data_IF_276085607136
#
_entry.id   IF_276085607136
#
_cell.length_a   1.000
_cell.length_b   1.000
_cell.length_c   1.000
_cell.angle_alpha   90.00
_cell.angle_beta   90.00
_cell.angle_gamma   90.00
#
_symmetry.space_group_name_H-M   'P 1'
#
loop_
_entity.id
_entity.type
_entity.pdbx_description
1 polymer ?
#
# COMPACT_ATOMS: atom_id res chain seq x y z
N UNK A 1 -14.68 15.11 -3.31
CA UNK A 1 -15.33 14.18 -4.26
C UNK A 1 -16.18 13.19 -3.47
N UNK A 2 -14.97 12.26 -2.59
CA UNK A 2 -15.68 11.50 -2.20
C UNK A 2 -16.34 11.43 -1.03
N UNK A 3 -15.78 12.42 -0.32
CA UNK A 3 -16.90 13.06 1.14
C UNK A 3 -18.72 13.46 0.76
N UNK A 4 -18.46 13.89 -0.33
CA UNK A 4 -19.85 14.45 -0.49
C UNK A 4 -21.13 12.43 -0.94
N UNK A 5 -20.26 12.00 -1.57
CA UNK A 5 -20.95 10.22 -1.38
C UNK A 5 -21.52 9.92 0.38
N UNK A 6 -20.77 9.98 0.48
CA UNK A 6 -20.83 9.37 2.52
C UNK A 6 -21.78 10.59 3.16
N UNK A 7 -22.22 11.53 2.80
CA UNK A 7 -23.31 12.11 3.17
C UNK A 7 -25.22 11.32 2.74
N UNK A 8 -24.63 10.82 1.21
CA UNK A 8 -25.94 10.36 0.60
C UNK A 8 -26.16 9.27 0.64
N UNK A 9 -25.41 7.97 0.85
CA UNK A 9 -25.78 6.88 1.10
C UNK A 9 -24.64 5.92 2.17
N UNK A 10 -24.84 6.02 3.55
CA UNK A 10 -23.48 6.02 4.75
C UNK A 10 -23.41 4.36 4.22
N UNK A 11 -24.32 3.11 4.37
CA UNK A 11 -23.79 1.86 3.80
C UNK A 11 -23.17 1.94 2.71
N UNK A 12 -23.69 2.69 1.46
CA UNK A 12 -22.82 2.13 0.11
C UNK A 12 -20.81 2.83 0.74
N UNK A 13 -20.98 3.71 1.32
CA UNK A 13 -19.67 4.31 1.59
C UNK A 13 -18.96 3.07 2.57
N UNK A 14 -19.55 2.56 3.66
CA UNK A 14 -18.84 1.82 4.16
C UNK A 14 -18.25 0.27 4.18
N UNK A 15 -19.48 -0.07 2.83
CA UNK A 15 -19.40 -1.28 1.97
C UNK A 15 -17.52 -0.92 1.02
N UNK A 16 -17.82 0.18 0.20
CA UNK A 16 -16.69 0.77 -0.56
C UNK A 16 -15.01 0.34 0.30
N UNK A 17 -15.13 0.95 1.49
CA UNK A 17 -13.94 1.16 2.08
C UNK A 17 -13.98 0.06 3.07
N UNK A 18 -14.82 -0.99 2.83
CA UNK A 18 -14.41 -2.59 3.72
C UNK A 18 -13.87 -3.34 2.02
N UNK A 19 -14.75 -3.33 1.38
CA UNK A 19 -13.71 -3.74 -0.28
C UNK A 19 -12.56 -3.06 -0.22
N UNK A 20 -12.09 -1.71 -0.30
CA UNK A 20 -10.69 -1.30 -0.22
C UNK A 20 -10.02 -1.64 0.42
N UNK A 21 -10.33 -1.53 1.74
CA UNK A 21 -9.04 -2.41 2.72
C UNK A 21 -8.91 -3.80 2.20
N UNK A 22 -9.71 -4.82 2.32
CA UNK A 22 -9.89 -5.91 1.65
C UNK A 22 -8.82 -6.08 0.26
N UNK A 23 -9.19 -5.68 -0.15
CA UNK A 23 -8.51 -5.61 -2.12
C UNK A 23 -6.80 -5.00 -1.56
N UNK A 24 -6.40 -4.01 -0.46
CA UNK A 24 -5.21 -3.72 -0.11
C UNK A 24 -4.78 -4.89 0.57
N UNK A 25 -5.01 -5.90 1.20
CA UNK A 25 -4.72 -6.99 2.31
C UNK A 25 -4.13 -8.01 1.30
N UNK A 26 -4.92 -8.60 -0.11
CA UNK A 26 -5.03 -9.22 -0.99
C UNK A 26 -3.62 -8.90 -1.90
N UNK A 27 -3.42 -7.58 -2.11
CA UNK A 27 -2.73 -7.08 -3.21
C UNK A 27 -1.48 -7.28 -2.62
N UNK A 28 -1.56 -7.16 -1.47
CA UNK A 28 -0.33 -7.00 -0.30
C UNK A 28 0.77 -7.99 -0.65
N UNK A 29 0.46 -9.29 -0.40
CA UNK A 29 1.01 -10.57 -1.11
C UNK A 29 1.49 -10.85 0.36
N UNK A 30 0.93 -10.56 1.41
CA UNK A 30 1.28 -11.13 2.88
C UNK A 30 0.07 -12.66 2.75
N UNK A 31 -0.86 -12.75 1.67
CA UNK A 31 -1.71 -13.82 2.05
C UNK A 31 -1.57 -15.14 1.19
N UNK A 32 -0.54 -15.14 0.22
CA UNK A 32 -0.05 -15.46 -0.19
C UNK A 32 1.68 -15.59 -0.55
N UNK A 33 1.82 -16.73 -1.40
CA UNK A 33 3.17 -16.63 -1.94
C UNK A 33 3.82 -16.18 -3.01
N UNK A 34 4.03 -15.35 -3.54
CA UNK A 34 4.54 -14.55 -5.20
C UNK A 34 4.88 -16.12 -5.69
N UNK A 35 5.62 -16.80 -5.58
CA UNK A 35 6.48 -17.29 -6.15
C UNK A 35 5.47 -18.75 -7.01
N UNK A 36 4.40 -18.78 -6.12
CA UNK A 36 3.15 -19.98 -6.45
C UNK A 36 1.86 -19.58 -7.14
N UNK A 37 2.32 -18.13 -7.45
CA UNK A 37 0.66 -17.31 -8.66
C UNK A 37 1.27 -17.83 -9.99
N UNK A 38 -0.04 -17.70 -10.29
CA UNK A 38 -0.08 -17.88 -11.71
C UNK A 38 0.21 -16.51 -12.30
N UNK A 39 0.81 -16.11 -13.98
CA UNK A 39 1.42 -15.01 -13.98
C UNK A 39 0.28 -13.96 -14.50
N UNK A 40 -0.73 -13.96 -14.58
CA UNK A 40 -2.11 -13.13 -14.59
C UNK A 40 -2.45 -12.61 -13.06
N UNK A 41 -2.30 -13.41 -11.96
CA UNK A 41 -2.54 -12.59 -11.35
C UNK A 41 -1.18 -11.74 -10.87
N UNK A 42 0.09 -12.45 -10.88
CA UNK A 42 1.44 -11.15 -10.79
C UNK A 42 1.09 -10.23 -11.04
N UNK A 43 0.89 -9.83 -12.69
CA UNK A 43 0.43 -8.45 -12.76
C UNK A 43 -0.07 -6.79 -11.60
N UNK A 44 -1.26 -8.23 -11.30
CA UNK A 44 -1.84 -7.02 -10.12
C UNK A 44 -1.34 -7.04 -8.75
N UNK A 45 -0.37 -7.51 -8.47
CA UNK A 45 0.34 -7.73 -7.26
C UNK A 45 1.80 -6.98 -7.02
N UNK A 46 2.09 -7.22 -8.42
CA UNK A 46 4.02 -6.61 -8.38
C UNK A 46 3.66 -4.78 -8.81
N UNK A 47 2.78 -3.97 -9.22
CA UNK A 47 2.91 -2.65 -8.78
C UNK A 47 2.48 -2.12 -7.33
N UNK A 48 1.87 -2.55 -6.18
CA UNK A 48 1.82 -2.43 -5.42
C UNK A 48 3.36 -2.71 -4.34
N UNK A 49 3.89 -1.23 -4.34
CA UNK A 49 5.25 -1.07 -3.19
C UNK A 49 5.08 -2.23 -1.87
N UNK A 50 3.82 -2.36 -1.51
CA UNK A 50 4.01 -2.68 -0.36
C UNK A 50 4.12 -4.43 -0.72
N UNK A 51 3.59 -5.20 -1.95
CA UNK A 51 4.20 -6.19 -2.17
C UNK A 51 5.63 -6.72 -2.34
N UNK A 52 6.23 -5.87 -2.51
CA UNK A 52 7.73 -5.66 -3.05
C UNK A 52 8.36 -6.17 -0.92
N UNK A 53 7.85 -5.28 -0.52
CA UNK A 53 8.39 -5.04 0.68
C UNK A 53 8.13 -6.66 1.79
N UNK A 54 7.11 -7.06 1.57
CA UNK A 54 7.04 -8.35 2.14
C UNK A 54 7.22 -9.73 1.52
N UNK A 55 7.96 -8.88 -0.06
CA UNK A 55 8.12 -10.54 -0.51
C UNK A 55 9.44 -10.55 -0.73
N UNK A 56 10.50 -9.53 -0.02
CA UNK A 56 11.80 -8.86 -0.09
C UNK A 56 12.04 -9.66 1.58
N UNK A 57 11.09 -9.25 2.56
CA UNK A 57 11.15 -9.62 4.06
C UNK A 57 11.09 -11.12 3.80
N UNK A 58 10.36 -12.16 2.89
CA UNK A 58 10.26 -13.68 3.19
C UNK A 58 11.90 -13.73 2.46
N UNK A 59 12.15 -13.57 1.42
CA UNK A 59 13.70 -13.77 0.83
C UNK A 59 14.45 -13.26 1.96
N UNK A 60 14.35 -12.77 3.10
CA UNK A 60 15.85 -12.38 4.23
C UNK A 60 15.00 -13.42 5.47
N UNK A 61 13.50 -13.84 5.70
CA UNK A 61 13.19 -14.50 6.86
C UNK A 61 13.63 -16.31 6.59
N UNK A 62 12.99 -16.63 5.65
CA UNK A 62 13.36 -18.12 4.60
C UNK A 62 14.56 -18.44 3.99
N UNK A 63 15.34 -19.06 4.16
CA UNK A 63 16.33 -19.36 3.92
C UNK A 63 15.88 -20.26 2.50
N UNK A 64 14.90 -21.17 2.69
CA UNK A 64 14.73 -21.48 0.71
C UNK A 64 13.92 -21.26 0.05
N UNK A 65 13.36 -19.30 0.23
CA UNK A 65 13.02 -18.65 -0.63
C UNK A 65 13.94 -17.40 -1.18
N UNK A 66 13.43 -17.56 -2.46
CA UNK A 66 14.32 -16.35 -3.55
C UNK A 66 12.78 -15.73 -3.94
N UNK A 67 12.63 -14.38 -3.61
CA UNK A 67 12.20 -13.63 -3.76
C UNK A 67 12.00 -13.08 -5.31
N UNK A 68 11.71 -14.17 -6.60
CA UNK A 68 11.73 -13.58 -7.75
C UNK A 68 10.85 -12.77 -8.72
N UNK A 69 10.17 -12.30 -7.92
CA UNK A 69 9.06 -11.26 -9.07
C UNK A 69 8.46 -9.94 -7.59
N UNK A 70 9.81 -9.53 -6.91
CA UNK A 70 10.01 -8.74 -6.49
C UNK A 70 11.08 -7.97 -6.54
N UNK A 71 11.21 -6.30 -6.33
CA UNK A 71 13.08 -5.84 -6.15
C UNK A 71 12.37 -4.98 -4.94
N UNK A 72 13.87 -4.57 -4.28
CA UNK A 72 13.73 -3.39 -3.62
C UNK A 72 13.29 -2.07 -3.13
N UNK A 73 13.58 -1.45 -4.13
CA UNK A 73 13.45 -0.35 -4.59
C UNK A 73 12.22 0.27 -4.80
N UNK A 74 11.12 -0.29 -5.31
CA UNK A 74 9.71 0.09 -5.09
C UNK A 74 9.60 0.47 -3.59
N UNK A 75 9.53 -0.25 -2.77
CA UNK A 75 9.26 -0.68 -1.47
C UNK A 75 10.18 1.08 -0.70
N UNK A 76 11.31 0.99 -0.91
CA UNK A 76 12.05 2.68 -0.42
C UNK A 76 11.72 3.53 -1.50
N UNK A 77 11.12 3.36 -2.38
CA UNK A 77 11.04 5.06 -3.14
C UNK A 77 9.65 5.19 -2.20
N UNK A 78 8.21 4.53 -1.85
CA UNK A 78 6.95 4.63 -1.66
C UNK A 78 7.68 4.96 -0.28
N UNK A 79 8.55 4.19 0.54
CA UNK A 79 8.71 4.65 1.80
C UNK A 79 9.09 6.28 1.97
N UNK A 80 10.38 6.28 1.75
CA UNK A 80 10.81 8.01 1.24
C UNK A 80 9.96 9.16 0.83
N UNK A 81 8.87 8.88 -0.56
CA UNK A 81 7.76 10.02 -0.99
C UNK A 81 7.13 10.01 0.22
N UNK A 82 6.03 8.30 1.38
CA UNK A 82 5.42 9.10 1.94
C UNK A 82 5.95 9.81 3.48
N UNK A 83 7.21 10.07 3.94
CA UNK A 83 8.08 9.91 4.61
C UNK A 83 8.07 11.95 3.73
N UNK A 84 8.78 12.13 3.11
CA UNK A 84 8.58 13.44 2.14
C UNK A 84 7.01 14.15 2.13
N UNK A 85 6.22 13.30 1.92
CA UNK A 85 4.64 13.74 2.01
C UNK A 85 3.88 14.32 3.57
N UNK A 86 4.54 13.38 4.64
CA UNK A 86 4.39 13.61 6.37
C UNK A 86 4.74 15.05 6.08
N UNK A 87 6.22 14.99 5.84
CA UNK A 87 6.66 16.57 6.43
C UNK A 87 6.39 17.34 5.59
N UNK A 88 5.81 17.37 4.65
CA UNK A 88 5.42 18.52 3.56
C UNK A 88 3.97 18.57 4.80
N UNK A 89 2.91 18.11 5.02
CA UNK A 89 1.75 18.25 5.58
C UNK A 89 1.98 18.49 7.39
N UNK A 90 2.90 17.77 7.33
CA UNK A 90 3.53 18.38 9.20
C UNK A 90 3.37 20.05 8.98
N UNK A 91 4.94 20.20 8.26
CA UNK A 91 4.95 22.17 8.15
C UNK A 91 3.62 22.74 7.44
N UNK A 92 2.61 22.22 6.86
CA UNK A 92 1.76 23.12 6.42
C UNK A 92 1.06 23.22 7.40
N UNK A 93 0.76 22.33 8.06
CA UNK A 93 -0.11 22.23 9.55
C UNK A 93 0.43 23.21 10.88
N UNK A 94 1.92 23.77 10.78
CA UNK A 94 2.35 24.41 11.40
C UNK A 94 2.24 25.71 10.67
N UNK A 95 2.41 25.98 9.68
CA UNK A 95 2.58 27.35 8.97
C UNK A 95 0.67 28.44 9.19
N UNK A 96 0.16 27.19 9.25
CA UNK A 96 -1.44 27.63 9.34
C UNK A 96 -1.46 28.54 11.20
N UNK A 97 -0.59 28.66 11.51
CA UNK A 97 -0.62 28.87 13.30
C UNK A 97 -0.40 30.26 13.93
N UNK A 98 0.74 30.97 12.69
CA UNK A 98 1.64 32.06 12.94
C UNK A 98 0.96 33.43 12.69
N UNK A 99 -0.52 33.67 12.19
CA UNK A 99 -1.08 34.70 11.65
C UNK A 99 -1.86 35.46 12.89
N UNK A 100 -1.41 35.76 14.03
CA UNK A 100 -2.23 36.63 14.79
C UNK A 100 -0.93 37.25 15.49
#
# INVERSE_FOLDING_TARGET
MLLRIKARAPGLASMAAMGWMRVGMVTSGAMFVANALPGGFLAWVTWNPIFHAVDQARGLAFANYVARHSEAWPAYAFAALAILVGLVANRAKRGSGTGV
#
